data_IF_733736524562
#
_entry.id   IF_733736524562
#
_cell.length_a   1.000
_cell.length_b   1.000
_cell.length_c   1.000
_cell.angle_alpha   90.00
_cell.angle_beta   90.00
_cell.angle_gamma   90.00
#
_symmetry.space_group_name_H-M   'P 1'
#
loop_
_entity.id
_entity.type
_entity.pdbx_description
1 polymer ?
#
# COMPACT_ATOMS: atom_id res chain seq x y z
N UNK A 1 1.54 -10.68 25.75
CA UNK A 1 2.77 -9.19 26.25
C UNK A 1 2.67 -8.83 24.31
N UNK A 2 2.28 -7.49 24.07
CA UNK A 2 2.92 -7.00 22.91
C UNK A 2 4.17 -6.38 22.97
N UNK A 3 4.87 -6.47 21.84
CA UNK A 3 6.21 -6.44 22.04
C UNK A 3 6.36 -4.24 21.45
N UNK A 4 6.67 -3.84 22.14
CA UNK A 4 7.15 -2.38 22.09
C UNK A 4 8.64 -2.30 21.39
N UNK A 5 8.32 -2.86 20.57
CA UNK A 5 10.08 -3.28 19.51
C UNK A 5 10.75 -2.30 19.21
N UNK A 6 9.94 -0.86 18.95
CA UNK A 6 10.68 0.49 18.16
C UNK A 6 9.71 0.95 18.51
N UNK A 7 10.17 2.64 18.36
CA UNK A 7 9.77 3.98 18.20
C UNK A 7 10.03 4.57 16.89
N UNK A 8 8.96 5.22 15.92
CA UNK A 8 8.60 5.83 14.88
C UNK A 8 9.82 6.92 15.49
N UNK A 9 10.45 6.92 13.98
CA UNK A 9 11.46 8.51 14.30
C UNK A 9 11.50 8.84 12.73
N UNK A 10 11.31 10.43 12.57
CA UNK A 10 10.98 11.04 11.69
C UNK A 10 12.13 11.32 10.22
N UNK A 11 13.25 10.67 10.80
CA UNK A 11 14.68 10.90 10.00
C UNK A 11 14.96 9.39 9.40
N UNK A 12 14.38 8.47 9.90
CA UNK A 12 14.78 7.23 9.40
C UNK A 12 13.47 6.43 8.77
N UNK A 13 12.60 7.42 8.88
CA UNK A 13 11.14 6.83 8.44
C UNK A 13 10.76 7.06 7.06
N UNK A 14 9.73 6.32 5.90
CA UNK A 14 8.72 6.14 5.10
C UNK A 14 7.63 5.68 5.04
N UNK A 15 6.80 6.77 4.30
CA UNK A 15 5.58 5.53 3.99
C UNK A 15 5.69 5.14 2.58
N UNK A 16 5.18 3.85 2.55
CA UNK A 16 4.69 3.06 2.07
C UNK A 16 2.71 3.10 1.80
N UNK A 17 2.31 3.61 0.59
CA UNK A 17 1.24 3.61 0.19
C UNK A 17 1.14 2.39 -0.77
N UNK A 18 -0.07 1.34 -0.10
CA UNK A 18 0.14 -0.02 -0.85
C UNK A 18 -0.91 0.02 -1.47
N UNK A 19 -0.74 0.39 -3.22
CA UNK A 19 -2.18 -0.47 -4.08
C UNK A 19 -3.37 0.25 -3.98
N UNK A 20 -3.37 1.82 -4.10
CA UNK A 20 -4.32 2.74 -4.12
C UNK A 20 -4.72 3.17 -5.52
N UNK A 21 -4.98 2.11 -6.06
CA UNK A 21 -5.12 2.34 -7.52
C UNK A 21 -6.43 2.18 -7.97
N UNK A 22 -6.82 2.84 -9.58
CA UNK A 22 -8.15 2.82 -10.05
C UNK A 22 -8.80 1.59 -9.86
N UNK A 23 -8.72 0.18 -10.42
CA UNK A 23 -8.98 -0.73 -10.35
C UNK A 23 -9.05 -1.72 -9.05
N UNK A 24 -9.03 -0.96 -7.49
CA UNK A 24 -9.09 -1.18 -5.98
C UNK A 24 -9.85 -0.42 -5.79
N UNK A 25 -9.77 0.59 -5.98
CA UNK A 25 -10.12 1.88 -4.92
C UNK A 25 -11.62 2.20 -5.87
N UNK A 26 -11.55 2.43 -7.38
CA UNK A 26 -13.39 3.34 -7.93
C UNK A 26 -14.42 2.15 -7.78
N UNK A 27 -15.24 3.27 -7.59
CA UNK A 27 -16.92 2.14 -7.57
C UNK A 27 -17.11 1.68 -9.28
N UNK A 28 -17.33 -0.07 -8.94
CA UNK A 28 -17.52 -0.79 -9.95
C UNK A 28 -15.87 -0.90 -10.24
N UNK A 29 -14.83 -1.25 -9.65
CA UNK A 29 -13.64 -1.48 -10.44
C UNK A 29 -14.01 -3.40 -10.35
N UNK A 30 -13.13 -3.80 -11.03
CA UNK A 30 -12.79 -5.56 -11.09
C UNK A 30 -12.78 -5.94 -9.79
N UNK A 31 -11.68 -5.24 -9.12
CA UNK A 31 -11.27 -5.62 -7.79
C UNK A 31 -11.69 -4.88 -6.52
N UNK A 32 -12.87 -4.29 -6.80
CA UNK A 32 -13.34 -3.34 -5.70
C UNK A 32 -12.99 -3.57 -4.21
N UNK A 33 -13.02 -2.42 -3.33
CA UNK A 33 -12.46 -2.45 -2.57
C UNK A 33 -12.97 -1.32 -1.74
N UNK A 34 -14.42 -1.45 -1.34
CA UNK A 34 -15.01 -0.24 -0.99
C UNK A 34 -14.45 0.68 0.38
N UNK A 35 -13.96 -0.46 1.41
CA UNK A 35 -13.82 0.35 2.44
C UNK A 35 -12.20 1.19 2.23
N UNK A 36 -11.94 0.74 0.94
CA UNK A 36 -10.26 1.55 0.67
C UNK A 36 -10.58 3.21 0.59
N UNK A 37 -12.07 3.60 -0.06
CA UNK A 37 -12.40 5.29 0.15
C UNK A 37 -12.49 5.75 1.20
N UNK A 38 -13.08 5.12 2.41
CA UNK A 38 -13.09 5.39 3.85
C UNK A 38 -11.65 5.91 4.50
N UNK A 39 -10.59 5.07 3.59
CA UNK A 39 -8.67 5.47 3.75
C UNK A 39 -8.72 7.05 3.89
N UNK A 40 -8.99 7.82 2.84
CA UNK A 40 -8.53 8.47 1.79
C UNK A 40 -8.02 9.77 2.61
N UNK A 41 -9.06 10.38 3.13
CA UNK A 41 -8.68 11.50 4.42
C UNK A 41 -7.22 10.72 5.57
N UNK A 42 -7.31 9.96 5.82
CA UNK A 42 -6.34 9.49 6.55
C UNK A 42 -4.63 9.41 5.54
N UNK A 43 -4.61 9.00 4.19
CA UNK A 43 -4.11 8.61 3.69
C UNK A 43 -3.14 10.50 3.42
N UNK A 44 -4.63 11.11 3.40
CA UNK A 44 -3.86 12.91 2.84
C UNK A 44 -3.20 13.34 4.16
N UNK A 45 -4.11 13.03 5.54
CA UNK A 45 -2.86 12.87 6.57
C UNK A 45 -1.12 12.63 6.52
N UNK A 46 -1.27 11.54 6.61
CA UNK A 46 0.08 10.73 6.19
C UNK A 46 1.01 11.68 5.25
N UNK A 47 0.42 11.40 3.66
CA UNK A 47 0.97 12.34 2.82
C UNK A 47 1.44 13.85 3.06
N UNK A 48 0.68 14.53 3.79
CA UNK A 48 0.80 16.06 3.86
C UNK A 48 2.27 16.22 4.78
N UNK A 49 1.88 15.20 6.18
CA UNK A 49 3.17 15.01 7.17
C UNK A 49 4.69 14.57 6.75
N UNK A 50 4.73 13.69 5.57
CA UNK A 50 5.95 13.11 5.17
C UNK A 50 6.25 14.09 3.79
N UNK A 51 5.33 14.60 3.40
CA UNK A 51 5.47 15.59 2.27
C UNK A 51 6.25 16.91 2.60
N UNK A 52 5.59 17.42 3.88
CA UNK A 52 6.08 19.08 4.86
C UNK A 52 7.37 18.55 5.21
N UNK A 53 8.13 17.40 5.33
CA UNK A 53 9.43 16.87 5.68
C UNK A 53 10.59 16.73 4.95
N UNK A 54 9.89 16.44 3.69
CA UNK A 54 10.34 15.62 2.83
C UNK A 54 11.38 14.45 2.66
N UNK A 55 10.58 13.15 3.58
CA UNK A 55 10.69 12.60 3.91
C UNK A 55 10.52 11.34 2.57
N UNK A 56 10.86 10.06 2.26
CA UNK A 56 10.78 9.50 1.55
C UNK A 56 8.90 8.69 1.27
N UNK A 57 8.15 9.18 0.13
CA UNK A 57 7.17 8.15 -0.05
C UNK A 57 6.93 7.44 -1.08
N UNK A 58 6.60 6.23 -0.74
CA UNK A 58 6.92 5.27 -2.33
C UNK A 58 5.07 4.45 -2.34
N UNK A 59 4.56 5.16 -3.49
CA UNK A 59 3.56 3.81 -4.00
C UNK A 59 4.27 3.15 -4.72
N UNK A 60 3.07 1.69 -4.15
CA UNK A 60 3.55 0.27 -5.32
C UNK A 60 2.16 0.23 -5.73
N UNK A 61 2.28 -0.69 -7.15
CA UNK A 61 1.47 -0.44 -8.09
C UNK A 61 1.62 -1.88 -8.30
N UNK A 62 0.21 -2.72 -7.73
CA UNK A 62 -0.05 -4.26 -8.30
C UNK A 62 -0.06 -4.24 -10.34
N UNK A 63 1.04 -4.54 -10.74
CA UNK A 63 0.78 -5.27 -12.18
C UNK A 63 0.53 -6.32 -12.33
N UNK A 64 -0.54 -6.49 -13.18
CA UNK A 64 -1.09 -8.20 -13.19
C UNK A 64 -1.18 -8.73 -14.63
N UNK A 65 -0.24 -8.05 -15.81
CA UNK A 65 -0.05 -8.60 -16.70
C UNK A 65 0.94 -7.70 -17.53
N UNK A 66 0.73 -7.76 -19.65
CA UNK A 66 0.33 -8.93 -19.56
C UNK A 66 0.77 -10.60 -20.19
N UNK A 67 1.81 -10.38 -19.25
CA UNK A 67 2.43 -11.76 -18.70
C UNK A 67 1.87 -12.30 -17.91
N UNK A 68 1.20 -13.82 -18.53
CA UNK A 68 0.20 -14.76 -17.55
C UNK A 68 1.74 -15.19 -15.99
N UNK A 69 0.94 -15.18 -14.84
CA UNK A 69 1.49 -15.62 -13.86
C UNK A 69 0.78 -16.56 -13.09
N UNK A 70 1.09 -17.16 -11.93
CA UNK A 70 -0.23 -17.95 -11.30
C UNK A 70 -1.21 -17.71 -10.43
N UNK A 71 -1.00 -16.01 -10.36
CA UNK A 71 -2.17 -15.55 -9.95
C UNK A 71 -3.59 -15.56 -10.99
N UNK A 72 -3.27 -15.69 -12.32
CA UNK A 72 -4.22 -15.84 -13.26
C UNK A 72 -5.34 -17.01 -12.41
N UNK A 73 -4.81 -17.77 -12.01
CA UNK A 73 -5.44 -19.22 -11.38
C UNK A 73 -6.36 -18.72 -10.55
N UNK A 74 -5.73 -17.88 -9.93
CA UNK A 74 -6.35 -17.54 -8.48
C UNK A 74 -7.47 -16.51 -8.32
N UNK A 75 -6.97 -15.23 -8.98
CA UNK A 75 -8.27 -14.32 -9.20
C UNK A 75 -8.03 -14.52 -10.68
N UNK A 76 -8.62 -14.66 -11.64
CA UNK A 76 -9.09 -14.60 -12.94
C UNK A 76 -9.87 -13.68 -13.12
N UNK A 77 -10.18 -12.62 -12.72
CA UNK A 77 -10.57 -11.27 -12.73
C UNK A 77 -9.39 -10.43 -13.71
N UNK A 78 -7.98 -10.94 -13.07
CA UNK A 78 -6.69 -10.08 -13.81
C UNK A 78 -6.23 -10.84 -14.94
N UNK A 79 -6.80 -12.02 -15.38
CA UNK A 79 -7.06 -12.17 -17.11
C UNK A 79 -7.46 -11.83 -18.02
N UNK A 80 -7.64 -12.32 -18.96
CA UNK A 80 -8.36 -11.35 -20.52
C UNK A 80 -9.61 -12.41 -20.37
N UNK A 81 -10.80 -11.42 -20.52
CA UNK A 81 -11.08 -10.20 -21.73
C UNK A 81 -11.14 -9.37 -20.06
N UNK A 82 -11.13 -9.13 -18.75
CA UNK A 82 -11.13 -8.00 -18.17
C UNK A 82 -9.91 -7.36 -17.76
N UNK A 83 -8.72 -7.78 -17.70
CA UNK A 83 -7.27 -7.70 -18.15
C UNK A 83 -7.18 -6.07 -16.81
N UNK A 84 -7.81 -6.93 -15.27
CA UNK A 84 -7.33 -5.82 -14.68
C UNK A 84 -6.29 -5.85 -14.15
N UNK A 85 -5.58 -4.36 -13.85
CA UNK A 85 -4.11 -3.94 -12.96
C UNK A 85 -3.52 -4.12 -13.88
N UNK A 86 -4.18 -3.90 -15.26
CA UNK A 86 -2.91 -4.44 -16.60
C UNK A 86 -2.44 -2.87 -17.02
N UNK A 87 -1.09 -2.74 -17.56
CA UNK A 87 -0.63 -1.60 -17.76
C UNK A 87 -1.20 -1.13 -19.12
N UNK A 88 -1.55 0.25 -19.02
CA UNK A 88 -2.45 1.16 -20.19
C UNK A 88 -3.74 0.46 -20.49
N UNK A 89 -4.35 -0.15 -19.70
CA UNK A 89 -5.46 -0.34 -19.77
C UNK A 89 -6.72 0.75 -19.05
N UNK A 90 -7.59 1.09 -19.86
CA UNK A 90 -8.01 2.11 -19.66
C UNK A 90 -9.37 2.34 -19.22
N UNK A 91 -10.40 2.57 -18.07
CA UNK A 91 -11.92 2.25 -18.06
C UNK A 91 -12.45 3.61 -17.31
N UNK A 92 -14.05 3.82 -17.44
CA UNK A 92 -14.63 4.30 -16.71
C UNK A 92 -15.05 3.70 -15.42
N UNK A 93 -15.18 4.80 -14.43
CA UNK A 93 -15.74 3.54 -12.95
C UNK A 93 -17.51 4.89 -12.39
N UNK A 94 -17.53 4.20 -11.57
CA UNK A 94 -18.71 5.14 -11.44
C UNK A 94 -19.03 6.65 -10.18
N UNK A 95 -18.04 7.28 -10.04
CA UNK A 95 -17.59 7.66 -8.78
C UNK A 95 -16.40 9.01 -9.29
N UNK A 96 -16.57 8.74 -11.07
CA UNK A 96 -15.58 10.05 -11.61
C UNK A 96 -16.08 9.67 -12.77
N UNK A 97 -15.97 11.30 -13.48
CA UNK A 97 -15.85 11.49 -15.29
C UNK A 97 -14.65 11.04 -15.74
N UNK A 98 -14.93 10.43 -17.29
CA UNK A 98 -14.07 9.67 -18.41
C UNK A 98 -13.45 8.96 -17.56
N UNK A 99 -12.24 8.30 -18.37
CA UNK A 99 -11.76 7.16 -18.11
C UNK A 99 -10.82 7.35 -17.59
N UNK A 100 -9.76 6.33 -16.56
CA UNK A 100 -8.31 6.30 -15.79
C UNK A 100 -7.68 5.21 -16.29
N UNK A 101 -6.32 5.11 -16.28
CA UNK A 101 -5.68 4.09 -16.17
C UNK A 101 -5.46 3.32 -15.28
N UNK A 102 -6.53 1.86 -15.26
CA UNK A 102 -6.75 0.83 -14.10
C UNK A 102 -5.53 0.73 -13.48
N UNK A 103 -4.18 0.68 -13.24
CA UNK A 103 -2.92 0.82 -12.69
C UNK A 103 -2.49 2.34 -12.12
N UNK A 104 -2.80 3.20 -12.20
CA UNK A 104 -2.79 4.44 -12.04
C UNK A 104 -3.04 4.58 -10.38
N UNK A 105 -2.52 5.04 -9.57
CA UNK A 105 -2.76 5.60 -8.27
C UNK A 105 -4.12 6.59 -8.05
N UNK A 106 -5.19 6.83 -7.46
CA UNK A 106 -6.29 7.32 -7.58
C UNK A 106 -5.95 9.23 -7.59
N UNK A 107 -6.56 9.31 -8.12
CA UNK A 107 -6.30 10.81 -8.71
C UNK A 107 -6.48 11.37 -7.04
N UNK A 108 -7.19 11.43 -5.96
CA UNK A 108 -6.89 12.27 -4.44
C UNK A 108 -5.35 11.99 -4.22
N UNK A 109 -5.20 10.80 -4.14
CA UNK A 109 -3.55 10.91 -4.07
C UNK A 109 -2.77 10.61 -4.79
N UNK A 110 -2.52 11.49 -5.68
CA UNK A 110 -1.35 11.42 -6.87
C UNK A 110 0.10 11.48 -6.93
N UNK A 111 0.67 10.84 -7.02
CA UNK A 111 2.14 10.97 -6.82
C UNK A 111 2.28 11.89 -7.41
N UNK A 112 3.47 12.82 -6.43
CA UNK A 112 4.12 14.16 -6.62
C UNK A 112 5.77 13.82 -7.47
N UNK A 113 6.27 14.43 -9.00
CA UNK A 113 7.06 14.17 -9.15
C UNK A 113 8.09 13.34 -8.33
N UNK A 114 8.75 13.86 -7.58
CA UNK A 114 10.00 13.68 -6.48
C UNK A 114 9.51 12.37 -6.04
N UNK A 115 8.48 11.84 -5.62
CA UNK A 115 7.68 10.45 -5.17
C UNK A 115 8.10 9.62 -5.62
N UNK A 116 8.07 8.20 -5.15
CA UNK A 116 8.68 7.16 -6.25
C UNK A 116 7.62 5.85 -6.21
N UNK A 117 7.26 5.38 -7.32
CA UNK A 117 6.56 4.42 -7.62
C UNK A 117 7.31 3.14 -8.01
N UNK A 118 6.52 2.23 -7.47
CA UNK A 118 7.22 0.43 -7.58
C UNK A 118 5.92 -0.49 -7.90
N UNK A 119 6.19 -0.83 -9.27
CA UNK A 119 5.51 -1.71 -9.88
C UNK A 119 5.80 -2.85 -9.76
N UNK A 120 4.95 -4.09 -8.64
CA UNK A 120 5.11 -4.88 -8.95
C UNK A 120 4.20 -6.29 -9.16
N UNK A 121 4.70 -7.38 -9.58
CA UNK A 121 4.19 -8.29 -10.14
C UNK A 121 3.97 -9.34 -8.95
N UNK A 122 3.52 -8.94 -8.48
CA UNK A 122 3.03 -10.07 -7.49
C UNK A 122 1.93 -9.62 -6.01
N UNK A 123 2.09 -9.97 -4.80
CA UNK A 123 1.59 -8.95 -3.55
C UNK A 123 2.78 -8.43 -3.06
N UNK A 124 3.85 -9.03 -2.66
CA UNK A 124 4.43 -8.70 -1.60
C UNK A 124 5.55 -7.30 -2.80
N UNK A 125 5.44 -6.35 -1.57
CA UNK A 125 5.99 -4.90 -2.70
C UNK A 125 7.65 -4.87 -2.95
N UNK A 126 8.19 -5.88 -2.36
CA UNK A 126 9.80 -6.17 -1.99
C UNK A 126 10.43 -7.00 -2.98
N UNK A 127 9.16 -8.09 -3.00
CA UNK A 127 9.57 -9.34 -4.36
C UNK A 127 10.23 -8.81 -5.26
N UNK A 128 11.06 -9.01 -6.20
CA UNK A 128 11.98 -8.91 -7.39
C UNK A 128 11.55 -7.43 -7.91
N UNK A 129 11.91 -6.68 -7.03
CA UNK A 129 11.34 -5.04 -6.85
C UNK A 129 12.48 -4.26 -6.44
N UNK A 130 12.53 -2.97 -6.95
CA UNK A 130 13.56 -2.13 -6.21
C UNK A 130 13.25 -1.65 -5.31
N UNK A 131 12.47 -1.76 -4.29
CA UNK A 131 11.47 -0.88 -3.34
C UNK A 131 13.17 -1.02 -1.88
N UNK A 132 13.62 -2.39 -1.70
CA UNK A 132 14.74 -2.19 -0.90
C UNK A 132 15.86 -1.20 -1.19
N UNK A 133 16.34 -1.37 -2.46
CA UNK A 133 17.52 -0.77 -2.57
C UNK A 133 16.92 1.06 -3.01
N UNK A 134 16.15 1.13 -2.97
CA UNK A 134 15.17 2.59 -2.78
C UNK A 134 15.20 3.10 -1.24
N UNK A 135 14.74 2.15 -0.65
CA UNK A 135 14.73 2.53 1.02
C UNK A 135 15.78 2.71 1.30
N UNK A 136 16.88 1.55 1.13
CA UNK A 136 18.42 1.95 1.56
C UNK A 136 19.18 3.32 1.23
N UNK A 137 19.10 3.65 -0.16
CA UNK A 137 19.58 4.86 -0.02
C UNK A 137 19.04 5.86 0.05
N UNK A 138 17.91 5.94 0.71
CA UNK A 138 17.46 7.16 1.60
C UNK A 138 17.82 7.31 2.96
N UNK A 139 18.43 6.14 3.54
CA UNK A 139 18.81 5.68 4.85
C UNK A 139 17.38 5.23 5.78
N UNK A 140 16.58 4.83 5.22
CA UNK A 140 15.21 4.23 5.75
C UNK A 140 15.63 3.10 6.62
N UNK A 141 15.05 2.98 8.17
CA UNK A 141 14.86 1.94 8.87
C UNK A 141 13.86 1.63 9.09
N UNK A 142 12.60 2.54 9.19
CA UNK A 142 11.45 2.10 9.53
C UNK A 142 10.15 2.76 8.59
N UNK A 143 9.04 1.69 8.17
CA UNK A 143 8.16 1.86 7.16
C UNK A 143 6.82 1.70 7.77
N UNK A 144 6.26 3.28 7.37
CA UNK A 144 5.18 2.96 8.06
C UNK A 144 3.82 2.54 6.38
N UNK A 145 3.20 1.60 6.88
CA UNK A 145 2.59 1.21 5.80
C UNK A 145 1.24 0.99 5.29
N UNK A 146 0.74 1.14 4.66
CA UNK A 146 -0.99 2.02 4.07
C UNK A 146 -0.96 0.89 3.01
N UNK A 147 -2.77 1.11 2.77
CA UNK A 147 -3.45 1.21 1.78
C UNK A 147 -4.23 0.12 1.37
N UNK A 148 -3.90 -0.66 0.21
CA UNK A 148 -5.18 -1.85 0.03
C UNK A 148 -4.34 -3.36 -0.34
N UNK A 149 -4.67 -4.86 -0.24
CA UNK A 149 -5.67 -5.45 0.55
C UNK A 149 -5.16 -6.05 1.82
N UNK A 150 -5.83 -5.62 2.79
CA UNK A 150 -4.96 -5.94 4.51
C UNK A 150 -4.67 -7.41 4.38
N UNK A 151 -5.52 -8.00 3.87
CA UNK A 151 -4.51 -9.13 4.14
C UNK A 151 -3.89 -9.90 2.75
N UNK A 152 -3.74 -9.11 1.88
CA UNK A 152 -3.32 -9.50 0.97
C UNK A 152 -1.77 -8.82 0.78
N UNK A 153 -2.01 -7.75 -0.50
CA UNK A 153 -0.62 -7.21 -0.43
C UNK A 153 -0.56 -6.18 0.74
N UNK A 154 -1.03 -5.70 1.54
CA UNK A 154 -0.20 -5.24 2.37
C UNK A 154 0.05 -5.88 3.40
N UNK A 155 -0.20 -7.42 3.92
CA UNK A 155 0.34 -7.94 4.88
C UNK A 155 1.96 -8.82 4.58
N UNK A 156 1.51 -8.74 2.91
CA UNK A 156 2.84 -9.65 1.93
C UNK A 156 3.54 -8.46 2.03
N UNK A 157 3.65 -7.05 1.99
CA UNK A 157 4.43 -6.19 1.67
C UNK A 157 5.41 -6.36 3.32
N UNK A 158 4.11 -5.84 4.50
CA UNK A 158 4.85 -6.10 5.78
C UNK A 158 5.52 -7.24 6.55
N UNK A 159 5.63 -8.00 5.82
CA UNK A 159 5.76 -9.45 6.00
C UNK A 159 7.66 -9.38 5.23
N UNK A 160 7.14 -8.48 3.57
CA UNK A 160 8.55 -8.70 2.92
C UNK A 160 9.57 -7.66 3.96
N UNK A 161 8.62 -6.39 3.91
CA UNK A 161 9.58 -5.54 5.03
C UNK A 161 10.86 -5.94 6.16
N UNK A 162 9.77 -6.60 6.88
CA UNK A 162 10.39 -7.68 8.06
C UNK A 162 11.87 -8.57 7.59
N UNK A 163 11.51 -9.01 6.73
CA UNK A 163 12.41 -10.20 5.69
C UNK A 163 13.76 -9.15 5.23
N UNK A 164 13.55 -8.24 5.40
CA UNK A 164 14.62 -7.12 4.02
C UNK A 164 15.36 -6.52 5.57
N UNK A 165 14.59 -6.71 6.36
CA UNK A 165 15.24 -5.99 7.92
C UNK A 165 14.67 -4.62 8.18
N UNK A 166 13.64 -4.37 7.54
CA UNK A 166 13.17 -3.01 7.76
C UNK A 166 12.46 -3.49 9.08
N UNK A 167 12.35 -2.25 10.35
CA UNK A 167 10.96 -2.32 11.31
C UNK A 167 9.91 -1.93 10.54
N UNK A 168 8.55 -2.11 10.75
CA UNK A 168 7.59 -2.33 9.39
C UNK A 168 6.01 -1.62 10.97
N UNK A 169 5.70 -0.32 10.57
CA UNK A 169 4.12 -0.38 11.18
C UNK A 169 3.65 -0.04 10.16
N UNK A 170 2.15 -0.86 10.20
CA UNK A 170 1.15 -1.02 9.74
C UNK A 170 -0.35 0.23 10.01
N UNK A 171 -0.50 1.07 9.56
CA UNK A 171 -1.20 1.78 9.80
C UNK A 171 -2.97 1.76 10.13
N UNK A 172 -3.38 1.16 11.11
CA UNK A 172 -4.29 0.76 11.08
C UNK A 172 -5.78 1.40 10.41
N UNK A 173 -5.73 2.76 10.69
CA UNK A 173 -7.31 3.62 9.78
C UNK A 173 -6.64 3.69 8.24
N UNK A 174 -5.46 3.27 7.82
CA UNK A 174 -5.17 3.78 6.35
C UNK A 174 -4.87 2.25 5.47
N UNK A 175 -5.45 1.47 6.44
CA UNK A 175 -5.62 -0.10 5.50
C UNK A 175 -7.26 -0.59 5.55
N UNK A 176 -7.29 -1.18 4.21
CA UNK A 176 -8.69 -1.69 4.06
C UNK A 176 -8.86 -2.72 3.00
N UNK A 177 -10.12 -3.42 3.57
CA UNK A 177 -10.15 -4.75 3.45
C UNK A 177 -11.54 -4.55 3.00
N UNK A 178 -12.15 -5.80 1.65
CA UNK A 178 -13.45 -6.41 1.62
C UNK A 178 -13.57 -7.48 2.35
N UNK A 179 -13.10 -7.78 3.45
CA UNK A 179 -13.23 -8.81 4.10
C UNK A 179 -13.11 -8.71 5.58
N UNK A 180 -13.84 -8.39 6.78
CA UNK A 180 -13.69 -7.77 7.81
C UNK A 180 -12.75 -8.49 9.01
N UNK A 181 -13.13 -9.51 8.78
CA UNK A 181 -13.13 -10.90 9.50
C UNK A 181 -11.36 -11.06 8.98
N UNK A 182 -11.04 -11.54 7.76
CA UNK A 182 -9.35 -11.54 7.56
C UNK A 182 -8.48 -10.37 7.54
N UNK A 183 -9.65 -9.05 7.38
CA UNK A 183 -8.54 -7.86 7.76
C UNK A 183 -8.01 -7.82 9.49
N UNK A 184 -8.98 -8.49 10.45
CA UNK A 184 -8.97 -7.99 11.80
C UNK A 184 -7.47 -9.19 12.22
N UNK A 185 -7.66 -10.32 11.10
CA UNK A 185 -6.63 -11.80 11.83
C UNK A 185 -5.34 -11.36 11.30
N UNK A 186 -5.28 -10.44 10.14
CA UNK A 186 -4.10 -9.94 9.24
C UNK A 186 -3.39 -8.83 10.45
N UNK A 187 -4.08 -7.96 10.68
CA UNK A 187 -3.39 -7.18 11.98
C UNK A 187 -3.00 -7.63 13.15
N UNK A 188 -3.72 -8.59 13.75
CA UNK A 188 -3.19 -9.29 14.94
C UNK A 188 -2.20 -10.12 14.13
N UNK A 189 -1.76 -10.74 13.53
CA UNK A 189 -0.80 -11.69 12.88
C UNK A 189 0.45 -11.03 13.03
N UNK A 190 0.49 -9.51 12.21
CA UNK A 190 1.19 -8.40 11.63
C UNK A 190 1.59 -7.83 13.53
N UNK A 191 0.90 -7.73 14.38
CA UNK A 191 1.26 -6.83 15.54
C UNK A 191 1.84 -8.27 16.50
N UNK A 192 1.74 -9.42 16.09
CA UNK A 192 2.37 -10.03 17.06
C UNK A 192 3.45 -10.74 16.46
N UNK A 193 3.64 -10.45 15.60
CA UNK A 193 5.05 -10.95 14.85
C UNK A 193 5.78 -10.40 13.66
N UNK A 194 5.48 -9.65 13.31
CA UNK A 194 6.33 -8.71 11.84
C UNK A 194 6.84 -7.25 11.88
N UNK A 195 5.73 -6.46 13.25
CA UNK A 195 5.94 -4.91 13.27
C UNK A 195 4.89 -4.53 14.45
N UNK A 196 4.71 -3.49 14.34
CA UNK A 196 3.86 -2.97 14.97
C UNK A 196 2.34 -2.50 14.11
N UNK A 197 1.23 -2.29 14.29
CA UNK A 197 0.17 -1.71 14.14
C UNK A 197 -0.04 -0.21 15.17
N UNK A 198 -0.57 0.33 14.06
CA UNK A 198 -0.61 1.78 15.16
C UNK A 198 -1.87 2.53 14.37
N UNK A 199 -2.67 3.62 14.42
CA UNK A 199 -3.14 4.46 14.00
C UNK A 199 -2.74 5.46 13.48
N UNK A 200 -3.05 6.64 12.62
CA UNK A 200 -2.24 7.56 11.94
C UNK A 200 -1.84 8.52 13.00
N UNK A 201 -2.92 9.07 13.85
CA UNK A 201 -2.72 9.59 14.94
C UNK A 201 -1.65 9.45 16.14
N UNK A 202 -1.59 8.02 16.18
CA UNK A 202 -0.13 7.44 17.05
C UNK A 202 0.89 7.36 16.67
N UNK A 203 0.78 7.24 15.21
CA UNK A 203 2.16 7.19 14.17
C UNK A 203 2.80 8.85 14.60
N UNK A 204 1.98 9.79 14.31
CA UNK A 204 1.83 11.25 14.09
C UNK A 204 2.37 11.59 15.04
N UNK A 205 1.68 11.23 16.31
CA UNK A 205 2.12 11.91 17.64
C UNK A 205 3.97 11.25 17.81
N UNK A 206 3.95 10.41 17.45
CA UNK A 206 5.27 9.62 17.62
C UNK A 206 6.47 10.17 16.96
N UNK A 207 5.85 10.77 15.92
CA UNK A 207 7.30 11.22 14.74
C UNK A 207 7.05 12.44 14.83
N UNK A 208 6.45 13.41 15.92
CA UNK A 208 6.70 14.43 16.49
C UNK A 208 7.32 14.73 17.63
N UNK A 209 7.68 13.40 18.15
CA UNK A 209 8.39 13.84 19.61
C UNK A 209 9.86 13.67 19.45
#
# INVERSE_FOLDING_TARGET
MLCHGFELRHDSSALIVVDMQNDFVRVGAPLEVPDARETIDVHLELLGWFRARRRPIVFTRFCAGPEPTLMWKWSPVIAPPTRCCWPGIKRAYGDIEGERECIAVIDELAPRSQEHQVDKYGYNGFHRTRLTDLLNAHHVDTVLITGTVTQICVEDTARGAFHEGFQAAVVSDAVSSYAPELHRASLQTLAMKYGRVVTAHEALTELNA
#
